data_IF_234461257868
#
_entry.id   IF_234461257868
#
_cell.length_a   1.000
_cell.length_b   1.000
_cell.length_c   1.000
_cell.angle_alpha   90.00
_cell.angle_beta   90.00
_cell.angle_gamma   90.00
#
_symmetry.space_group_name_H-M   'P 1'
#
loop_
_entity.id
_entity.type
_entity.pdbx_description
1 polymer ?
#
# COMPACT_ATOMS: atom_id res chain seq x y z
N UNK A 1 -17.11 -11.16 14.79
CA UNK A 1 -16.81 -11.12 13.35
C UNK A 1 -16.87 -12.26 12.26
N UNK A 2 -18.41 -12.58 11.66
CA UNK A 2 -18.03 -13.15 11.10
C UNK A 2 -18.12 -12.62 9.10
N UNK A 3 -16.68 -13.73 8.46
CA UNK A 3 -16.69 -12.49 7.21
C UNK A 3 -17.57 -13.16 6.29
N UNK A 4 -18.55 -12.20 5.67
CA UNK A 4 -19.68 -12.32 5.08
C UNK A 4 -19.35 -13.68 3.54
N UNK A 5 -19.99 -14.60 3.38
CA UNK A 5 -20.06 -15.44 1.97
C UNK A 5 -19.28 -14.91 0.87
N UNK A 6 -19.40 -13.55 0.26
CA UNK A 6 -17.71 -13.48 -0.43
C UNK A 6 -16.84 -13.37 0.22
N UNK A 7 -16.43 -12.63 1.84
CA UNK A 7 -15.21 -12.61 1.97
C UNK A 7 -14.43 -14.37 1.66
N UNK A 8 -14.97 -15.10 2.33
CA UNK A 8 -14.37 -16.36 2.52
C UNK A 8 -13.87 -17.07 0.71
N UNK A 9 -14.69 -16.47 0.21
CA UNK A 9 -13.88 -16.74 -1.34
C UNK A 9 -12.75 -15.93 -1.67
N UNK A 10 -12.55 -15.27 -1.30
CA UNK A 10 -11.38 -14.28 -1.27
C UNK A 10 -10.62 -14.68 -0.55
N UNK A 11 -10.36 -15.06 0.49
CA UNK A 11 -10.02 -15.52 1.38
C UNK A 11 -9.30 -16.72 1.59
N UNK A 12 -9.79 -18.14 0.78
CA UNK A 12 -9.66 -18.88 -0.01
C UNK A 12 -8.07 -18.37 -1.51
N UNK A 13 -8.57 -17.63 -2.24
CA UNK A 13 -7.61 -17.62 -3.23
C UNK A 13 -6.38 -16.23 -2.77
N UNK A 14 -6.61 -15.04 -1.68
CA UNK A 14 -5.38 -15.19 -0.98
C UNK A 14 -4.40 -16.08 -0.18
N UNK A 15 -4.99 -17.00 0.46
CA UNK A 15 -4.30 -18.49 1.04
C UNK A 15 -3.68 -19.17 -0.17
N UNK A 16 -4.13 -19.08 -1.17
CA UNK A 16 -3.36 -19.77 -2.47
C UNK A 16 -2.41 -18.97 -3.14
N UNK A 17 -2.41 -17.48 -3.18
CA UNK A 17 -1.76 -16.46 -3.77
C UNK A 17 -0.26 -16.64 -2.70
N UNK A 18 -0.59 -16.72 -1.67
CA UNK A 18 0.65 -16.53 -0.82
C UNK A 18 1.57 -17.80 -0.55
N UNK A 19 1.14 -19.14 -1.23
CA UNK A 19 1.70 -20.06 -1.63
C UNK A 19 2.90 -19.52 -2.70
N UNK A 20 2.42 -18.80 -3.64
CA UNK A 20 3.52 -18.02 -4.65
C UNK A 20 4.60 -17.27 -3.92
N UNK A 21 5.64 -17.63 -3.83
CA UNK A 21 6.86 -16.63 -3.37
C UNK A 21 6.99 -15.46 -4.44
N UNK A 22 7.10 -14.38 -3.45
CA UNK A 22 6.97 -12.43 -4.33
C UNK A 22 7.99 -12.84 -4.83
N UNK A 23 8.02 -12.48 -6.17
CA UNK A 23 9.16 -12.26 -6.96
C UNK A 23 10.24 -11.04 -6.77
N UNK A 24 11.73 -11.01 -7.37
CA UNK A 24 12.28 -9.93 -7.01
C UNK A 24 11.36 -8.84 -8.16
N UNK A 25 11.80 -7.80 -7.70
CA UNK A 25 11.79 -6.98 -8.91
C UNK A 25 12.62 -6.55 -10.09
N UNK A 26 12.33 -6.22 -11.10
CA UNK A 26 13.52 -6.62 -12.09
C UNK A 26 14.39 -4.98 -11.73
N UNK A 27 15.62 -4.75 -12.15
CA UNK A 27 16.55 -3.96 -11.71
C UNK A 27 15.96 -2.63 -12.17
N UNK A 28 15.09 -2.51 -13.29
CA UNK A 28 14.56 -0.97 -13.69
C UNK A 28 13.57 -0.69 -12.68
N UNK A 29 13.14 -1.45 -11.67
CA UNK A 29 12.12 -1.01 -11.05
C UNK A 29 12.84 -0.48 -9.61
N UNK A 30 12.96 0.89 -9.31
CA UNK A 30 13.45 1.36 -8.12
C UNK A 30 13.12 2.51 -8.44
N UNK A 31 12.95 3.09 -7.03
CA UNK A 31 12.36 4.96 -6.82
C UNK A 31 13.15 5.10 -5.47
N UNK A 32 14.15 6.11 -5.75
CA UNK A 32 14.66 6.74 -4.74
C UNK A 32 13.89 7.85 -3.63
N UNK A 33 13.42 7.05 -2.87
CA UNK A 33 12.85 7.43 -1.41
C UNK A 33 13.28 8.91 -0.82
N UNK A 34 13.05 10.21 -0.94
CA UNK A 34 13.60 11.62 -0.46
C UNK A 34 12.27 12.43 0.10
N UNK A 35 12.78 12.12 1.50
CA UNK A 35 11.87 12.65 2.45
C UNK A 35 11.90 13.70 2.69
N UNK A 36 11.84 14.66 1.55
CA UNK A 36 12.84 16.23 2.03
C UNK A 36 11.56 16.90 2.80
N UNK A 37 11.63 18.21 3.39
CA UNK A 37 10.77 19.20 4.24
C UNK A 37 9.43 19.39 3.28
N UNK A 38 9.32 19.38 2.06
CA UNK A 38 8.12 19.15 1.00
C UNK A 38 7.14 18.25 1.56
N UNK A 39 7.62 17.19 1.62
CA UNK A 39 7.07 15.85 1.97
C UNK A 39 6.50 15.49 3.18
N UNK A 40 7.46 16.68 4.37
CA UNK A 40 7.00 16.56 5.73
C UNK A 40 5.74 17.68 5.90
N UNK A 41 5.80 18.60 5.61
CA UNK A 41 4.33 19.88 5.60
C UNK A 41 3.75 18.96 4.66
N UNK A 42 3.42 18.11 3.66
CA UNK A 42 2.53 18.13 2.69
C UNK A 42 1.84 16.93 3.78
N UNK A 43 2.51 15.95 4.41
CA UNK A 43 1.79 14.77 4.94
C UNK A 43 1.44 15.67 6.56
N UNK A 44 2.00 16.99 6.97
CA UNK A 44 1.65 17.08 8.08
C UNK A 44 0.05 17.92 8.38
N UNK A 45 0.21 18.42 6.83
CA UNK A 45 -1.07 18.91 6.22
C UNK A 45 -2.10 17.75 6.15
N UNK A 46 -2.04 17.32 5.68
CA UNK A 46 -3.15 15.72 5.22
C UNK A 46 -3.56 15.33 6.45
N UNK A 47 -2.66 15.42 7.33
CA UNK A 47 -2.99 14.82 8.82
C UNK A 47 -3.68 15.32 9.69
N UNK A 48 -3.40 16.69 9.62
CA UNK A 48 -3.70 18.03 10.34
C UNK A 48 -5.33 18.47 9.72
N UNK A 49 -5.93 18.26 8.43
CA UNK A 49 -7.18 18.23 7.81
C UNK A 49 -7.85 17.04 8.26
N UNK A 50 -7.42 15.83 8.77
CA UNK A 50 -8.23 14.36 8.64
C UNK A 50 -8.19 14.17 7.28
N UNK A 51 -7.14 14.54 6.53
CA UNK A 51 -7.39 14.11 4.86
C UNK A 51 -6.54 12.39 4.77
N UNK A 52 -7.23 11.93 3.49
CA UNK A 52 -6.70 10.57 3.66
C UNK A 52 -6.23 11.10 1.57
N UNK A 53 -4.86 10.09 1.17
CA UNK A 53 -4.42 10.23 0.21
C UNK A 53 -4.25 8.79 -0.58
N UNK A 54 -4.17 9.02 -1.38
CA UNK A 54 -4.54 7.55 -2.68
C UNK A 54 -2.89 7.17 -2.58
N UNK A 55 -2.17 8.18 -2.23
CA UNK A 55 -0.21 8.07 -2.45
C UNK A 55 0.03 6.97 -1.14
N UNK A 56 -0.52 7.81 0.16
CA UNK A 56 -0.24 6.81 1.18
C UNK A 56 -0.83 5.77 1.71
N UNK A 57 -2.11 5.86 1.35
CA UNK A 57 -3.61 4.27 1.75
C UNK A 57 -3.16 3.46 0.51
N UNK A 58 -2.37 3.33 -0.56
CA UNK A 58 -2.05 2.30 -1.65
C UNK A 58 -0.52 2.36 -1.60
N UNK A 59 0.16 2.55 -0.82
CA UNK A 59 1.36 2.36 -0.64
C UNK A 59 2.19 2.62 -2.13
N UNK A 60 2.23 3.89 -2.83
CA UNK A 60 2.66 4.07 -3.93
C UNK A 60 3.71 4.13 -3.83
N UNK A 61 4.73 3.54 -4.58
CA UNK A 61 6.49 3.70 -4.53
C UNK A 61 7.22 5.17 -4.93
N UNK A 62 6.25 6.21 -5.56
CA UNK A 62 6.85 7.07 -6.16
C UNK A 62 6.96 8.50 -5.12
#
# INVERSE_FOLDING_TARGET
MTVAPEGRKLLRLEVRNAETPIERKPPWIKTKLRTGPEYTELKSLVRREGLHTVCEEAGCPN
#
